data_IF_387669209581
#
_entry.id   IF_387669209581
#
_cell.length_a   1.000
_cell.length_b   1.000
_cell.length_c   1.000
_cell.angle_alpha   90.00
_cell.angle_beta   90.00
_cell.angle_gamma   90.00
#
_symmetry.space_group_name_H-M   'P 1'
#
loop_
_entity.id
_entity.type
_entity.pdbx_description
1 polymer ?
#
# COMPACT_ATOMS: atom_id res chain seq x y z
N UNK A 1 -3.40 3.34 -3.46
CA UNK A 1 -2.21 3.72 -3.98
C UNK A 1 -1.40 2.03 -4.63
N UNK A 2 -0.23 2.44 -5.53
CA UNK A 2 0.14 1.37 -6.45
C UNK A 2 1.48 1.43 -5.96
N UNK A 3 2.52 0.52 -6.20
CA UNK A 3 4.13 0.99 -6.56
C UNK A 3 4.06 0.35 -7.97
N UNK A 4 4.95 0.86 -8.96
CA UNK A 4 5.32 0.36 -10.12
C UNK A 4 6.45 -0.30 -10.14
N UNK A 5 6.20 -1.94 -11.18
CA UNK A 5 7.38 -3.21 -10.47
C UNK A 5 8.62 -3.07 -11.95
N UNK A 6 7.95 -2.02 -12.99
CA UNK A 6 8.64 -2.52 -14.25
C UNK A 6 9.01 -1.10 -14.48
N UNK A 7 9.97 -0.93 -15.78
CA UNK A 7 9.28 0.69 -16.71
C UNK A 7 8.43 0.20 -17.73
N UNK A 8 7.83 1.52 -17.86
CA UNK A 8 6.77 1.92 -18.84
C UNK A 8 7.84 1.46 -20.60
N UNK A 9 6.70 1.13 -21.42
CA UNK A 9 7.03 1.11 -22.47
C UNK A 9 5.86 1.13 -23.32
N UNK A 10 6.25 1.81 -24.81
CA UNK A 10 4.68 2.32 -25.48
C UNK A 10 3.72 0.93 -25.56
N UNK A 11 4.56 -0.06 -25.94
CA UNK A 11 3.10 -1.39 -26.05
C UNK A 11 3.13 -1.84 -25.37
N UNK A 12 3.17 -1.94 -23.97
CA UNK A 12 3.27 -3.40 -23.27
C UNK A 12 2.55 -1.79 -21.71
N UNK A 13 3.06 -0.99 -21.30
CA UNK A 13 2.62 0.07 -20.37
C UNK A 13 3.35 -0.32 -19.47
N UNK A 14 2.85 0.06 -18.18
CA UNK A 14 3.85 -0.61 -16.95
C UNK A 14 3.09 -1.59 -16.03
N UNK A 15 3.83 -2.52 -15.84
CA UNK A 15 3.19 -3.12 -14.43
C UNK A 15 3.33 -2.53 -13.08
N UNK A 16 1.97 -2.98 -12.38
CA UNK A 16 1.55 -1.85 -10.93
C UNK A 16 1.28 -3.58 -10.49
N UNK A 17 1.48 -3.23 -8.57
CA UNK A 17 1.09 -3.87 -7.30
C UNK A 17 0.02 -3.25 -6.75
N UNK A 18 -0.99 -3.21 -6.31
CA UNK A 18 -1.59 -1.96 -5.45
C UNK A 18 -1.20 -2.30 -3.77
N UNK A 19 -0.62 -1.50 -3.87
CA UNK A 19 0.05 -0.90 -1.80
C UNK A 19 -1.32 -1.45 -0.40
N UNK A 20 -1.39 -2.37 -0.01
CA UNK A 20 -2.07 -2.28 1.25
C UNK A 20 -1.64 -1.61 2.36
N UNK A 21 -2.28 -1.11 2.75
CA UNK A 21 -1.84 -0.59 4.73
C UNK A 21 -1.24 -1.37 5.67
N UNK A 22 -0.31 -1.28 6.61
CA UNK A 22 0.48 -1.67 7.14
C UNK A 22 -0.31 -1.51 8.47
N UNK A 23 -1.42 -2.68 9.32
CA UNK A 23 -2.16 -2.01 10.41
C UNK A 23 -1.14 -1.42 11.71
N UNK A 24 -1.79 -0.77 12.52
CA UNK A 24 -0.51 -0.08 13.45
C UNK A 24 0.01 1.03 12.51
N UNK A 25 0.17 1.49 11.87
CA UNK A 25 1.17 2.27 10.87
C UNK A 25 0.01 3.33 10.21
N UNK A 26 0.60 4.55 10.21
CA UNK A 26 0.13 5.80 9.44
C UNK A 26 0.11 5.86 8.27
N UNK A 27 1.49 5.69 8.06
CA UNK A 27 2.10 5.79 6.77
C UNK A 27 2.90 4.68 5.85
N UNK A 28 2.91 3.51 6.38
CA UNK A 28 3.72 2.44 6.29
C UNK A 28 2.57 1.80 5.54
N UNK A 29 2.97 1.36 4.33
CA UNK A 29 2.67 0.39 3.68
C UNK A 29 3.72 -0.88 2.50
N UNK A 30 2.87 -2.16 2.13
CA UNK A 30 3.07 -3.08 1.28
C UNK A 30 3.12 -3.32 0.33
N UNK A 31 3.32 -4.34 -0.49
CA UNK A 31 2.70 -4.80 -1.45
C UNK A 31 1.88 -5.81 -1.30
N UNK A 32 0.56 -5.72 -2.12
CA UNK A 32 -0.04 -6.67 -1.84
C UNK A 32 0.12 -8.46 -1.96
N UNK A 33 -0.14 -9.26 -0.92
CA UNK A 33 0.91 -10.39 -1.04
C UNK A 33 0.71 -11.41 -2.27
N UNK A 34 -0.84 -11.29 -2.97
CA UNK A 34 -0.96 -11.90 -4.32
C UNK A 34 -0.48 -11.18 -5.38
N UNK A 35 0.25 -12.43 -5.66
CA UNK A 35 1.30 -11.72 -7.25
C UNK A 35 0.00 -11.32 -8.79
N UNK A 36 -1.38 -12.30 -8.08
CA UNK A 36 -2.57 -11.82 -9.11
C UNK A 36 -3.20 -10.81 -9.01
N UNK A 37 -2.68 -10.19 -8.19
CA UNK A 37 -2.91 -8.27 -8.01
C UNK A 37 -2.27 -7.46 -8.49
N UNK A 38 -1.04 -8.16 -9.51
CA UNK A 38 -0.38 -6.93 -10.49
C UNK A 38 -1.33 -7.20 -11.86
N UNK A 39 -1.17 -6.05 -11.82
CA UNK A 39 -1.78 -5.21 -13.05
C UNK A 39 -1.07 -4.57 -14.15
N UNK A 40 -1.34 -4.98 -15.47
CA UNK A 40 -0.68 -4.00 -16.59
C UNK A 40 -1.41 -2.82 -16.97
N UNK A 41 -1.08 -1.47 -16.88
CA UNK A 41 -1.94 -0.45 -16.74
C UNK A 41 -1.26 0.46 -18.13
N UNK A 42 -1.88 0.47 -19.39
CA UNK A 42 -1.55 0.67 -20.75
C UNK A 42 -1.35 2.25 -21.04
N UNK A 43 -0.77 2.30 -21.49
CA UNK A 43 -0.33 3.83 -22.10
C UNK A 43 -1.27 5.15 -21.92
N UNK A 44 -2.27 4.41 -22.68
CA UNK A 44 -3.68 5.73 -22.61
C UNK A 44 -4.16 5.50 -21.44
N UNK A 45 -4.25 4.89 -20.21
CA UNK A 45 -4.57 4.78 -18.97
C UNK A 45 -3.67 5.40 -17.65
N UNK A 46 -2.05 5.83 -18.24
CA UNK A 46 -1.24 6.51 -17.20
C UNK A 46 -1.38 8.02 -16.76
N UNK A 47 -2.72 8.54 -17.78
CA UNK A 47 -3.13 10.31 -16.75
C UNK A 47 -3.94 9.54 -15.78
N UNK A 48 -4.29 8.16 -15.07
CA UNK A 48 -4.82 8.23 -14.12
C UNK A 48 -3.90 8.15 -12.34
N UNK A 49 -2.72 8.28 -12.83
CA UNK A 49 -1.58 8.65 -12.03
C UNK A 49 -1.24 10.31 -11.53
N UNK A 50 -1.88 10.42 -10.46
CA UNK A 50 -1.88 11.76 -10.25
C UNK A 50 -0.26 12.33 -9.88
N UNK A 51 0.34 11.87 -9.39
CA UNK A 51 2.17 11.88 -9.07
C UNK A 51 2.49 10.36 -8.19
N UNK A 52 4.27 10.65 -8.30
CA UNK A 52 4.56 9.94 -7.63
C UNK A 52 4.81 10.27 -6.57
N UNK A 53 4.27 9.33 -5.08
CA UNK A 53 4.75 9.58 -3.67
C UNK A 53 6.26 9.33 -3.07
N UNK A 54 6.16 10.15 -2.53
CA UNK A 54 8.28 10.10 -2.30
C UNK A 54 7.82 9.06 -1.42
N UNK A 55 8.79 8.15 -1.09
CA UNK A 55 8.92 7.26 -0.53
C UNK A 55 10.02 6.38 0.29
N UNK A 56 10.27 6.13 1.41
CA UNK A 56 11.57 5.47 2.29
C UNK A 56 11.36 3.88 2.04
N UNK A 57 11.76 2.65 1.78
CA UNK A 57 12.64 1.34 2.08
C UNK A 57 12.38 0.78 3.07
N UNK A 58 11.56 0.41 4.45
CA UNK A 58 11.85 0.25 5.89
C UNK A 58 12.78 -1.24 5.59
N UNK A 59 14.13 -1.15 6.28
CA UNK A 59 14.88 -1.83 6.45
C UNK A 59 15.09 -3.23 7.76
N UNK A 60 13.48 -2.75 8.21
CA UNK A 60 13.26 -3.53 9.65
C UNK A 60 14.54 -3.27 10.91
N UNK A 61 15.60 -2.38 10.21
CA UNK A 61 16.62 -2.08 11.49
C UNK A 61 16.24 -0.57 11.84
N UNK A 62 15.31 0.28 12.14
CA UNK A 62 14.87 1.50 12.63
C UNK A 62 14.90 1.55 13.69
N UNK A 63 13.92 0.54 14.32
CA UNK A 63 13.36 0.48 15.69
C UNK A 63 13.10 -1.44 16.17
N UNK A 64 13.15 -1.48 17.70
CA UNK A 64 12.35 -2.47 17.50
C UNK A 64 11.03 -3.18 17.22
N UNK A 65 10.89 -4.13 16.42
CA UNK A 65 9.36 -4.87 15.96
C UNK A 65 9.28 -3.70 14.30
N UNK A 66 10.70 -2.50 13.53
CA UNK A 66 10.34 -2.39 12.67
C UNK A 66 9.85 -3.16 11.68
N UNK A 67 8.82 -2.76 10.69
CA UNK A 67 8.31 -3.56 9.62
C UNK A 67 9.04 -3.51 8.20
N UNK A 68 9.87 -5.04 8.44
CA UNK A 68 10.63 -4.91 6.98
C UNK A 68 9.90 -5.02 5.47
N UNK A 69 10.97 -4.58 4.32
CA UNK A 69 10.22 -4.57 2.80
C UNK A 69 9.24 -4.00 2.61
N UNK A 70 8.91 -2.62 3.29
CA UNK A 70 7.84 -2.02 4.04
C UNK A 70 8.09 -0.76 3.24
N UNK A 71 7.09 0.41 2.25
CA UNK A 71 7.72 1.30 2.00
C UNK A 71 7.02 2.80 2.50
N UNK A 72 7.11 3.40 3.54
CA UNK A 72 6.56 4.65 4.15
C UNK A 72 6.93 5.68 3.07
N UNK A 73 5.27 6.17 3.31
CA UNK A 73 5.20 7.28 2.14
C UNK A 73 5.30 8.62 3.21
N UNK A 74 5.60 9.49 2.11
CA UNK A 74 5.51 11.15 2.40
C UNK A 74 3.36 11.36 2.59
N UNK A 75 3.55 11.68 3.99
CA UNK A 75 1.98 11.99 4.65
C UNK A 75 1.61 13.02 3.91
N UNK A 76 2.25 13.97 3.62
CA UNK A 76 1.12 15.52 2.80
C UNK A 76 1.32 14.78 1.22
N UNK A 77 1.61 13.78 0.48
CA UNK A 77 1.17 13.11 -0.98
C UNK A 77 1.03 12.36 -0.80
N UNK A 78 0.17 12.10 0.82
CA UNK A 78 -0.64 10.70 0.42
C UNK A 78 -2.29 10.96 0.91
N UNK A 79 -2.77 10.55 0.16
CA UNK A 79 -4.71 10.79 0.67
C UNK A 79 -5.12 10.73 2.00
N UNK A 80 -5.78 11.95 2.78
CA UNK A 80 -5.99 11.68 4.08
C UNK A 80 -6.94 10.35 4.91
N UNK A 81 -7.86 10.16 4.00
CA UNK A 81 -8.44 8.56 3.98
C UNK A 81 -7.51 7.46 4.55
N UNK A 82 -6.01 7.62 3.48
CA UNK A 82 -5.65 6.09 4.01
C UNK A 82 -4.75 6.36 4.99
N UNK A 83 -4.55 7.83 5.51
CA UNK A 83 -3.63 7.76 7.09
C UNK A 83 -4.39 7.52 8.61
N UNK A 84 -5.73 7.11 8.12
CA UNK A 84 -6.44 6.17 9.31
C UNK A 84 -5.75 5.10 9.54
N UNK A 85 -5.20 5.28 11.19
CA UNK A 85 -4.63 3.71 11.99
C UNK A 85 -5.65 3.09 12.23
N UNK A 86 -5.71 1.95 11.30
CA UNK A 86 -6.53 1.03 12.24
C UNK A 86 -5.83 -0.05 12.91
N UNK A 87 -6.19 -0.02 14.00
CA UNK A 87 -5.46 -0.88 15.70
C UNK A 87 -6.02 -1.99 14.96
N UNK A 88 -5.68 -3.42 14.96
CA UNK A 88 -6.06 -4.70 14.81
C UNK A 88 -6.62 -5.23 15.87
N UNK A 89 -7.85 -4.54 16.67
CA UNK A 89 -8.89 -4.85 17.31
C UNK A 89 -9.96 -4.99 16.71
N UNK A 90 -10.73 -5.76 15.85
CA UNK A 90 -11.99 -6.08 15.48
C UNK A 90 -12.31 -7.29 15.79
N UNK A 91 -11.90 -8.01 16.46
CA UNK A 91 -12.58 -9.05 17.10
C UNK A 91 -12.67 -9.68 18.79
N UNK A 92 -13.52 -9.02 19.15
CA UNK A 92 -14.87 -9.94 20.51
C UNK A 92 -15.66 -9.57 20.14
N UNK A 93 -16.14 -11.02 19.92
CA UNK A 93 -17.95 -11.31 19.45
C UNK A 93 -18.81 -10.48 19.84
N UNK A 94 -19.47 -10.08 19.36
CA UNK A 94 -20.74 -9.74 19.73
C UNK A 94 -21.47 -11.00 20.40
N UNK A 95 -21.97 -11.05 21.85
CA UNK A 95 -22.60 -11.67 22.24
C UNK A 95 -23.48 -11.45 22.36
N UNK A 96 -24.35 -12.08 21.05
CA UNK A 96 -26.30 -11.40 21.00
C UNK A 96 -26.17 -13.39 20.55
N UNK A 97 -26.30 -13.69 21.69
CA UNK A 97 -27.52 -15.50 21.76
C UNK A 97 -28.76 -14.98 22.18
N UNK A 98 -29.48 -14.81 21.52
CA UNK A 98 -30.96 -15.12 22.09
C UNK A 98 -31.36 -16.02 21.55
N UNK A 99 -31.66 -16.68 22.88
CA UNK A 99 -32.33 -18.05 23.48
C UNK A 99 -33.25 -17.91 25.39
#
# INVERSE_FOLDING_TARGET
>A
MVEVLDDFTEEQGVIVTPLVKVSGFRTVFKRHPDADQQKRIPKEELFRFSHQVPNYLLTGQEAENAPKDCRELDPAATPLDLLQIVSGDANRASLDNNA
#
